data_IF_700722330820
#
_entry.id   IF_700722330820
#
_cell.length_a   1.000
_cell.length_b   1.000
_cell.length_c   1.000
_cell.angle_alpha   90.00
_cell.angle_beta   90.00
_cell.angle_gamma   90.00
#
_symmetry.space_group_name_H-M   'P 1'
#
loop_
_entity.id
_entity.type
_entity.pdbx_description
1 polymer ?
#
# COMPACT_ATOMS: atom_id res chain seq x y z
N UNK A 1 -32.75 30.29 -12.36
CA UNK A 1 -32.77 30.11 -11.02
C UNK A 1 -32.56 28.52 -10.72
N UNK A 2 -31.75 27.83 -10.88
CA UNK A 2 -31.90 26.57 -11.04
C UNK A 2 -31.76 26.18 -9.29
N UNK A 3 -32.82 25.51 -8.89
CA UNK A 3 -33.10 24.79 -7.34
C UNK A 3 -31.65 23.98 -7.39
N UNK A 4 -30.76 24.89 -6.57
CA UNK A 4 -29.62 23.47 -5.97
C UNK A 4 -30.20 22.27 -4.70
N UNK A 5 -30.29 21.18 -5.23
CA UNK A 5 -31.25 19.86 -4.90
C UNK A 5 -30.54 19.88 -2.87
N UNK A 6 -31.20 20.48 -2.87
CA UNK A 6 -30.75 20.54 -1.26
C UNK A 6 -30.71 18.45 -1.01
N UNK A 7 -29.39 18.41 -0.31
CA UNK A 7 -29.42 16.97 -0.03
C UNK A 7 -30.28 16.64 1.20
N UNK A 8 -31.48 16.04 1.24
CA UNK A 8 -32.69 16.13 1.45
C UNK A 8 -32.63 15.21 3.23
N UNK A 9 -31.20 14.10 3.23
CA UNK A 9 -30.57 12.99 4.07
C UNK A 9 -29.68 14.34 5.31
N UNK A 10 -29.16 15.45 4.92
CA UNK A 10 -28.64 15.88 6.51
C UNK A 10 -29.68 17.10 6.07
N UNK A 11 -31.04 16.79 6.68
CA UNK A 11 -31.90 17.82 7.22
C UNK A 11 -32.60 16.99 8.31
N UNK A 12 -32.36 15.72 8.30
CA UNK A 12 -32.79 15.08 8.90
C UNK A 12 -32.29 14.36 10.14
N UNK A 13 -32.81 14.57 11.67
CA UNK A 13 -32.65 14.17 12.57
C UNK A 13 -31.34 13.00 12.82
N UNK A 14 -30.33 13.97 13.63
CA UNK A 14 -28.88 12.95 13.53
C UNK A 14 -28.63 11.48 13.46
N UNK A 15 -29.81 11.06 14.29
CA UNK A 15 -30.07 9.58 14.19
C UNK A 15 -30.58 8.76 13.05
N UNK A 16 -31.62 9.23 12.64
CA UNK A 16 -31.62 8.73 11.32
C UNK A 16 -30.86 8.71 10.28
N UNK A 17 -29.97 10.15 10.16
CA UNK A 17 -29.17 10.46 9.37
C UNK A 17 -28.16 9.06 9.02
N UNK A 18 -27.58 8.70 10.68
CA UNK A 18 -26.64 7.70 10.69
C UNK A 18 -27.10 6.51 10.85
N UNK A 19 -28.75 6.32 10.42
CA UNK A 19 -29.16 4.70 10.38
C UNK A 19 -29.31 4.56 8.60
N UNK A 20 -29.30 5.58 8.20
CA UNK A 20 -29.40 5.82 6.99
C UNK A 20 -27.73 5.72 6.33
N UNK A 21 -27.17 5.98 6.80
CA UNK A 21 -25.77 5.91 6.09
C UNK A 21 -24.85 4.45 6.82
N UNK A 22 -25.48 3.96 7.90
CA UNK A 22 -25.00 2.19 8.36
C UNK A 22 -25.04 1.15 7.22
N UNK A 23 -26.50 1.57 6.84
CA UNK A 23 -27.14 0.89 5.40
C UNK A 23 -26.57 1.05 4.00
N UNK A 24 -25.85 2.13 3.55
CA UNK A 24 -25.28 2.57 2.39
C UNK A 24 -24.41 1.12 2.17
N UNK A 25 -23.81 1.34 1.11
CA UNK A 25 -22.81 0.44 0.91
C UNK A 25 -21.45 0.90 0.79
N UNK A 26 -20.48 0.81 0.66
CA UNK A 26 -18.63 1.37 0.89
C UNK A 26 -18.82 2.01 0.42
N UNK A 27 -18.88 2.31 -1.11
CA UNK A 27 -19.28 3.23 -2.42
C UNK A 27 -19.83 4.72 -2.27
N UNK A 28 -21.23 4.38 -1.90
CA UNK A 28 -22.00 5.20 -1.20
C UNK A 28 -21.41 5.99 0.17
N UNK A 29 -21.12 5.21 1.20
CA UNK A 29 -20.19 6.03 2.10
C UNK A 29 -18.83 6.98 1.90
N UNK A 30 -18.05 6.10 0.84
CA UNK A 30 -17.74 7.07 0.53
C UNK A 30 -17.45 8.40 -0.41
N UNK A 31 -18.45 8.14 -1.49
CA UNK A 31 -18.84 9.23 -2.17
C UNK A 31 -19.90 10.72 -1.47
N UNK A 32 -20.85 9.71 -0.14
CA UNK A 32 -21.00 10.86 0.41
C UNK A 32 -19.91 11.30 1.83
N UNK A 33 -19.08 10.86 1.82
CA UNK A 33 -17.56 11.47 2.99
C UNK A 33 -17.52 12.51 2.10
N UNK A 34 -16.99 12.70 1.09
CA UNK A 34 -16.70 13.43 -0.39
C UNK A 34 -17.48 15.14 -0.50
N UNK A 35 -18.53 14.96 0.03
CA UNK A 35 -19.78 16.08 -0.03
C UNK A 35 -19.29 17.16 0.63
N UNK A 36 -18.97 16.93 1.94
CA UNK A 36 -18.57 18.33 2.79
C UNK A 36 -17.96 17.45 4.34
N UNK A 37 -17.23 18.25 5.26
CA UNK A 37 -16.90 17.99 6.10
C UNK A 37 -17.53 17.65 7.04
N UNK A 38 -19.34 17.73 7.09
CA UNK A 38 -20.08 17.49 8.13
C UNK A 38 -20.66 15.82 7.58
N UNK A 39 -20.06 15.80 6.12
CA UNK A 39 -20.46 14.09 5.73
C UNK A 39 -19.22 13.25 6.19
N UNK A 40 -18.03 14.23 5.99
CA UNK A 40 -16.81 13.16 6.38
C UNK A 40 -17.11 12.93 7.82
N UNK A 41 -17.63 13.46 8.57
CA UNK A 41 -17.67 13.43 9.93
C UNK A 41 -18.57 12.60 10.60
N UNK A 42 -19.45 12.15 9.61
CA UNK A 42 -20.59 11.30 10.17
C UNK A 42 -20.13 10.13 9.58
N UNK A 43 -19.31 9.85 8.33
CA UNK A 43 -18.77 8.93 8.09
C UNK A 43 -17.90 8.00 8.98
N UNK A 44 -16.97 9.24 9.67
CA UNK A 44 -15.81 8.85 10.49
C UNK A 44 -16.33 8.53 11.92
N UNK A 45 -18.26 9.16 12.21
CA UNK A 45 -18.45 8.86 13.30
C UNK A 45 -18.94 7.13 13.06
N UNK A 46 -19.24 6.57 12.07
CA UNK A 46 -19.66 5.20 12.23
C UNK A 46 -18.58 4.00 12.67
N UNK A 47 -17.43 4.48 12.92
CA UNK A 47 -15.66 3.51 13.15
C UNK A 47 -15.74 2.76 12.74
N UNK A 48 -15.42 2.47 11.63
CA UNK A 48 -15.86 1.35 10.30
C UNK A 48 -14.75 0.69 10.46
N UNK A 49 -13.92 -0.64 10.60
CA UNK A 49 -13.26 -1.11 11.46
C UNK A 49 -12.29 -1.46 9.75
N UNK A 50 -11.44 -1.47 9.64
CA UNK A 50 -10.45 -1.68 8.90
C UNK A 50 -9.10 -2.71 9.48
N UNK A 51 -8.90 -3.97 8.75
CA UNK A 51 -7.88 -5.21 8.96
C UNK A 51 -6.14 -4.61 8.70
N UNK A 52 -5.97 -3.56 7.36
CA UNK A 52 -4.96 -3.02 7.16
C UNK A 52 -5.28 -2.00 5.76
N UNK A 53 -4.22 -1.59 5.68
CA UNK A 53 -4.11 -0.27 4.55
C UNK A 53 -2.94 -0.71 3.38
N UNK A 54 -2.89 -0.68 2.35
CA UNK A 54 -1.73 -1.24 1.77
C UNK A 54 -1.44 -0.67 0.34
N UNK A 55 -0.46 -0.85 -0.12
CA UNK A 55 -0.29 0.29 -1.39
C UNK A 55 0.47 -0.49 -2.38
N UNK A 56 0.44 -0.40 -3.64
CA UNK A 56 1.64 -1.30 -4.44
C UNK A 56 1.69 -0.81 -5.83
N UNK A 57 2.56 -0.21 -5.80
CA UNK A 57 3.35 0.31 -7.33
C UNK A 57 3.50 -0.55 -8.47
N UNK A 58 3.57 -0.08 -9.52
CA UNK A 58 3.68 -1.26 -10.46
C UNK A 58 3.40 -0.23 -11.94
N UNK A 59 2.33 -0.56 -12.75
CA UNK A 59 2.05 0.33 -14.05
C UNK A 59 0.90 0.96 -13.74
N UNK A 60 0.34 1.16 -12.09
CA UNK A 60 -0.62 2.10 -11.82
C UNK A 60 -0.19 1.70 -10.06
N UNK A 61 -0.66 3.12 -9.38
CA UNK A 61 -0.99 3.16 -7.89
C UNK A 61 -2.30 2.41 -7.51
N UNK A 62 -2.25 0.90 -6.85
CA UNK A 62 -3.12 0.44 -6.25
C UNK A 62 -3.16 0.64 -4.59
N UNK A 63 -3.96 1.54 -4.27
CA UNK A 63 -4.75 1.41 -3.08
C UNK A 63 -5.54 0.73 -2.60
N UNK A 64 -5.21 -0.43 -1.38
CA UNK A 64 -5.84 -1.40 -1.02
C UNK A 64 -6.64 -1.21 0.67
N UNK A 65 -7.63 -0.90 0.78
CA UNK A 65 -8.31 -1.05 2.14
C UNK A 65 -8.43 -2.51 2.38
N UNK A 66 -8.35 -2.94 3.66
CA UNK A 66 -8.67 -4.61 3.92
C UNK A 66 -9.48 -4.11 4.94
N UNK A 67 -10.78 -4.72 4.57
CA UNK A 67 -11.90 -5.42 5.58
C UNK A 67 -11.98 -6.94 5.83
N UNK A 68 -12.38 -6.72 7.03
CA UNK A 68 -12.91 -8.81 7.04
C UNK A 68 -13.18 -9.63 6.12
N UNK A 69 -14.25 -8.95 5.29
CA UNK A 69 -14.66 -10.19 4.16
C UNK A 69 -13.99 -9.46 2.82
N UNK A 70 -13.50 -8.29 2.82
CA UNK A 70 -13.46 -8.09 1.46
C UNK A 70 -12.31 -6.86 1.34
N UNK A 71 -12.04 -6.49 0.06
CA UNK A 71 -10.94 -5.69 0.03
C UNK A 71 -11.64 -4.36 -1.26
N UNK A 72 -11.39 -3.01 -0.59
CA UNK A 72 -11.77 -2.55 -1.39
C UNK A 72 -10.23 -1.41 -2.27
N UNK A 73 -10.31 -1.65 -3.93
CA UNK A 73 -9.14 -1.37 -4.38
C UNK A 73 -9.22 -0.29 -5.40
N UNK A 74 -8.72 0.69 -5.07
CA UNK A 74 -8.53 2.27 -6.38
C UNK A 74 -7.47 1.82 -6.92
N UNK A 75 -7.36 2.35 -8.14
CA UNK A 75 -6.11 2.36 -8.97
C UNK A 75 -6.38 3.53 -9.79
N UNK A 76 -5.03 4.07 -9.54
CA UNK A 76 -4.09 5.14 -10.62
C UNK A 76 -3.60 5.40 -11.46
N UNK A 77 -3.82 5.34 -12.89
CA UNK A 77 -3.28 5.11 -13.80
C UNK A 77 -2.29 6.41 -14.55
N UNK A 78 -0.89 5.64 -14.96
CA UNK A 78 -0.26 6.34 -15.42
C UNK A 78 -0.56 7.52 -16.75
N UNK A 79 -1.30 9.02 -16.49
CA UNK A 79 -1.74 9.09 -17.54
C UNK A 79 -1.08 10.52 -18.14
N UNK A 80 0.32 10.54 -18.69
CA UNK A 80 0.84 11.69 -19.70
C UNK A 80 2.05 12.11 -18.44
N UNK A 81 3.35 12.25 -19.19
CA UNK A 81 4.44 12.50 -18.32
C UNK A 81 4.28 14.02 -18.19
N UNK A 82 3.63 15.12 -18.33
CA UNK A 82 3.46 16.32 -18.03
C UNK A 82 2.79 16.36 -16.70
N UNK A 83 1.73 15.71 -16.53
CA UNK A 83 0.56 15.38 -15.20
C UNK A 83 1.24 14.61 -14.34
N UNK A 84 2.92 14.23 -13.60
CA UNK A 84 3.48 14.06 -12.47
C UNK A 84 3.80 15.10 -11.77
N UNK A 85 2.95 16.64 -11.85
CA UNK A 85 2.70 17.39 -10.91
C UNK A 85 1.77 16.98 -10.00
N UNK A 86 1.72 16.27 -10.65
CA UNK A 86 -0.39 15.68 -9.92
C UNK A 86 -0.48 14.29 -8.95
N UNK A 87 0.20 14.07 -8.49
CA UNK A 87 0.27 12.59 -7.40
C UNK A 87 -0.62 13.17 -6.29
N UNK A 88 -0.97 14.69 -6.38
CA UNK A 88 -2.04 14.87 -4.94
C UNK A 88 -2.85 13.63 -5.13
N UNK A 89 -3.77 13.03 -6.54
CA UNK A 89 -4.90 12.44 -5.96
C UNK A 89 -4.35 10.90 -5.15
N UNK A 90 -3.71 9.95 -5.53
CA UNK A 90 -3.17 8.73 -4.62
C UNK A 90 -3.29 9.58 -3.03
N UNK A 91 -2.60 10.69 -3.24
CA UNK A 91 -1.78 11.33 -1.84
C UNK A 91 -3.41 11.75 -0.42
N UNK A 92 -4.44 12.03 -1.24
CA UNK A 92 -5.55 13.05 -1.22
C UNK A 92 -6.58 11.61 -0.63
N UNK A 93 -6.46 10.76 -1.83
CA UNK A 93 -7.44 9.65 -1.13
C UNK A 93 -6.87 8.40 0.14
N UNK A 94 -5.37 8.80 -0.55
CA UNK A 94 -4.91 7.82 1.15
C UNK A 94 -4.85 8.56 2.00
N UNK A 95 -4.96 10.00 2.64
CA UNK A 95 -5.21 10.94 3.77
C UNK A 95 -6.77 10.71 4.06
N UNK A 96 -7.41 11.03 2.92
CA UNK A 96 -8.82 10.84 3.60
C UNK A 96 -9.10 9.19 3.51
N UNK A 97 -8.72 7.78 3.04
CA UNK A 97 -8.78 7.02 4.23
C UNK A 97 -8.36 6.67 5.71
N UNK A 98 -7.04 6.97 5.91
CA UNK A 98 -6.37 7.30 7.03
C UNK A 98 -7.87 7.88 7.81
N UNK A 99 -8.44 8.96 7.30
CA UNK A 99 -9.03 9.82 8.30
C UNK A 99 -10.87 9.54 8.76
N UNK A 100 -11.04 8.97 7.35
CA UNK A 100 -12.42 7.96 7.34
C UNK A 100 -12.37 6.56 8.51
N UNK A 101 -11.29 5.97 8.01
CA UNK A 101 -11.53 4.63 8.67
C UNK A 101 -10.04 5.00 9.55
N UNK A 102 -9.76 5.86 10.56
CA UNK A 102 -8.99 5.66 11.79
C UNK A 102 -7.55 5.00 11.39
N UNK A 103 -7.22 5.05 10.18
CA UNK A 103 -6.43 3.87 9.99
C UNK A 103 -5.04 4.60 9.36
N UNK A 104 -4.47 5.20 10.60
CA UNK A 104 -2.90 6.34 10.48
C UNK A 104 -2.21 5.71 9.38
N UNK A 105 -1.41 4.65 9.76
CA UNK A 105 -0.12 4.44 9.35
C UNK A 105 -0.77 3.13 8.09
N UNK A 106 0.22 2.79 7.23
CA UNK A 106 0.01 1.96 6.12
C UNK A 106 0.62 0.73 6.48
N UNK A 107 0.05 -0.37 6.18
CA UNK A 107 0.77 -1.52 6.81
C UNK A 107 1.81 -2.70 5.87
N UNK A 108 1.16 -2.34 4.48
CA UNK A 108 2.48 -2.78 3.51
C UNK A 108 2.35 -2.00 2.54
N UNK A 109 3.68 -2.07 1.65
CA UNK A 109 4.08 -1.10 0.15
C UNK A 109 4.64 -2.01 -0.43
N UNK A 110 4.15 -2.34 -1.61
CA UNK A 110 4.62 -3.35 -2.62
C UNK A 110 5.14 -2.58 -3.72
N UNK A 111 6.34 -3.23 -4.42
CA UNK A 111 7.23 -2.59 -5.56
C UNK A 111 6.79 -3.67 -6.41
N UNK A 112 6.49 -3.54 -7.56
CA UNK A 112 6.79 -4.94 -8.53
C UNK A 112 7.22 -4.12 -9.87
N UNK A 113 7.03 -5.01 -10.66
CA UNK A 113 7.33 -4.30 -12.28
C UNK A 113 6.73 -3.08 -13.13
N UNK A 114 7.48 -2.31 -13.24
CA UNK A 114 7.14 -1.11 -13.79
C UNK A 114 7.17 0.28 -12.81
N UNK A 115 7.50 -0.10 -11.35
CA UNK A 115 7.67 0.56 -10.32
C UNK A 115 8.57 1.43 -10.50
N UNK A 116 9.37 1.41 -11.35
CA UNK A 116 10.75 2.12 -11.33
C UNK A 116 10.32 3.43 -12.30
N UNK A 117 9.50 3.60 -12.61
CA UNK A 117 8.50 5.03 -13.46
C UNK A 117 8.19 5.79 -12.20
N UNK A 118 7.96 5.39 -10.99
CA UNK A 118 7.75 6.37 -9.67
C UNK A 118 8.83 6.62 -9.03
N UNK A 119 9.03 8.10 -8.67
CA UNK A 119 10.25 8.78 -8.27
C UNK A 119 9.92 8.24 -6.32
N UNK A 120 10.80 7.60 -5.81
CA UNK A 120 11.27 6.60 -4.70
C UNK A 120 11.40 8.25 -3.64
N UNK A 121 11.11 8.98 -3.76
CA UNK A 121 11.40 10.18 -2.63
C UNK A 121 10.36 10.62 -2.18
N UNK A 122 9.30 10.94 -3.44
CA UNK A 122 8.00 11.24 -3.35
C UNK A 122 7.27 10.03 -2.93
N UNK A 123 7.19 8.66 -3.15
CA UNK A 123 6.46 7.67 -2.60
C UNK A 123 6.74 7.73 -1.00
N UNK A 124 8.06 8.04 -0.82
CA UNK A 124 8.04 7.20 0.76
C UNK A 124 7.67 9.04 1.49
N UNK A 125 7.75 10.30 0.73
CA UNK A 125 6.56 11.42 1.31
C UNK A 125 5.05 11.04 1.46
N UNK A 126 4.64 10.12 0.77
CA UNK A 126 3.55 10.31 0.26
C UNK A 126 2.90 9.02 1.62
N UNK A 127 3.62 7.98 1.48
CA UNK A 127 3.34 6.41 2.19
C UNK A 127 3.53 7.06 3.70
N UNK A 128 4.98 8.13 4.04
CA UNK A 128 5.64 8.10 5.32
C UNK A 128 5.79 6.41 5.61
N UNK A 129 5.56 6.72 6.85
CA UNK A 129 5.79 4.86 7.77
C UNK A 129 5.20 3.89 7.44
N UNK A 130 5.63 3.06 6.88
CA UNK A 130 5.24 1.39 7.03
C UNK A 130 5.83 0.48 7.82
N UNK A 131 4.57 -0.51 7.66
CA UNK A 131 5.53 -1.75 8.71
C UNK A 131 6.47 -3.24 7.56
N UNK A 132 5.49 -3.09 6.93
CA UNK A 132 6.07 -4.13 5.63
C UNK A 132 6.62 -3.48 4.10
N UNK A 133 7.46 -4.10 3.73
CA UNK A 133 7.99 -3.88 2.39
C UNK A 133 7.93 -5.13 1.70
N UNK A 134 7.27 -5.12 0.26
CA UNK A 134 7.57 -6.19 -0.18
C UNK A 134 8.14 -5.64 -1.37
N UNK A 135 9.08 -6.26 -2.15
CA UNK A 135 9.63 -5.87 -3.07
C UNK A 135 10.26 -7.36 -4.53
N UNK A 136 10.00 -6.74 -5.55
CA UNK A 136 10.32 -8.14 -6.66
C UNK A 136 10.96 -6.77 -7.83
N UNK A 137 11.52 -7.11 -9.07
CA UNK A 137 11.95 -7.01 -9.90
C UNK A 137 10.86 -5.93 -10.70
N UNK A 138 11.72 -4.46 -10.24
CA UNK A 138 10.95 -3.46 -10.94
C UNK A 138 11.12 -3.12 -12.35
N UNK A 139 11.91 -3.91 -13.06
CA UNK A 139 12.08 -3.39 -14.73
C UNK A 139 13.61 -2.67 -14.51
N UNK A 140 14.10 -2.39 -13.21
CA UNK A 140 15.48 -1.67 -12.92
C UNK A 140 16.51 -1.90 -12.30
N UNK A 141 17.39 -2.68 -12.28
CA UNK A 141 18.42 -2.76 -11.22
C UNK A 141 18.36 -1.83 -10.52
N UNK A 142 18.77 -0.87 -10.93
CA UNK A 142 19.36 0.01 -9.97
C UNK A 142 18.31 1.03 -9.23
N UNK A 143 17.13 1.13 -9.46
CA UNK A 143 16.18 1.32 -9.03
C UNK A 143 15.61 0.19 -7.88
N UNK A 144 15.67 -0.97 -7.96
CA UNK A 144 15.55 -2.11 -6.79
C UNK A 144 16.80 -1.86 -6.06
N UNK A 145 18.09 -1.75 -6.09
CA UNK A 145 18.99 -1.28 -5.11
C UNK A 145 18.88 0.25 -4.70
N UNK A 146 18.42 1.24 -5.17
CA UNK A 146 18.14 2.17 -4.54
C UNK A 146 16.40 2.07 -3.71
N UNK A 147 15.54 1.23 -4.31
CA UNK A 147 14.49 1.44 -2.76
C UNK A 147 14.81 0.56 -2.02
N UNK A 148 15.51 -0.95 -1.58
CA UNK A 148 15.83 -1.06 -0.56
C UNK A 148 16.59 -0.26 0.59
N UNK A 149 17.57 0.54 -0.19
CA UNK A 149 18.74 1.53 0.56
C UNK A 149 17.86 2.66 0.91
N UNK A 150 16.65 3.04 0.30
CA UNK A 150 15.67 3.96 0.75
C UNK A 150 14.51 3.28 1.77
N UNK A 151 14.31 2.40 2.04
CA UNK A 151 13.54 2.06 2.85
C UNK A 151 13.93 1.46 4.14
N UNK A 152 15.40 1.00 4.10
CA UNK A 152 16.08 0.87 5.15
C UNK A 152 15.74 1.77 6.13
N UNK A 153 15.91 1.34 7.59
CA UNK A 153 15.77 0.23 8.35
C UNK A 153 14.44 -0.05 8.18
N UNK A 154 13.97 -1.79 7.78
CA UNK A 154 12.52 -2.12 7.85
C UNK A 154 12.68 -3.43 8.48
N UNK A 155 11.42 -3.27 9.03
CA UNK A 155 11.15 -4.39 10.30
C UNK A 155 10.89 -5.61 9.55
N UNK A 156 9.93 -5.60 8.34
CA UNK A 156 9.23 -6.79 7.90
C UNK A 156 9.58 -6.88 5.99
N UNK A 157 10.18 -7.43 5.83
CA UNK A 157 11.07 -7.22 4.77
C UNK A 157 10.09 -8.77 3.87
N UNK A 158 9.49 -8.79 2.39
CA UNK A 158 8.83 -9.71 1.76
C UNK A 158 10.29 -9.34 0.25
N UNK A 159 10.77 -10.19 -0.43
CA UNK A 159 11.28 -10.11 -1.13
C UNK A 159 11.33 -11.07 -2.20
N UNK A 160 11.41 -10.52 -3.61
CA UNK A 160 11.42 -11.99 -4.40
C UNK A 160 13.09 -11.80 -5.26
N UNK A 161 13.78 -12.91 -5.64
CA UNK A 161 15.04 -13.13 -6.12
C UNK A 161 15.51 -12.41 -7.31
N UNK A 162 14.24 -12.14 -8.18
CA UNK A 162 14.10 -11.45 -9.51
C UNK A 162 14.73 -9.99 -9.58
N UNK A 163 14.46 -9.35 -8.14
CA UNK A 163 14.88 -8.18 -7.82
C UNK A 163 16.82 -8.09 -9.01
N UNK A 164 17.37 -8.97 -8.68
CA UNK A 164 18.83 -9.53 -8.44
C UNK A 164 19.32 -9.87 -10.04
N UNK A 165 20.53 -9.48 -10.46
CA UNK A 165 20.68 -10.16 -11.97
C UNK A 165 21.35 -11.46 -12.16
N UNK A 166 21.45 -12.17 -11.20
CA UNK A 166 21.64 -13.65 -11.08
C UNK A 166 20.71 -14.12 -9.66
N UNK A 167 19.84 -13.39 -9.22
CA UNK A 167 18.61 -14.25 -8.45
C UNK A 167 19.26 -14.27 -6.89
N UNK A 168 20.85 -13.63 -6.64
CA UNK A 168 21.40 -13.65 -5.42
C UNK A 168 21.30 -12.41 -4.43
N UNK A 169 20.64 -12.60 -3.29
CA UNK A 169 20.53 -11.85 -2.35
C UNK A 169 21.60 -11.63 -1.83
N UNK A 170 22.21 -10.03 -2.25
CA UNK A 170 23.12 -9.56 -1.48
C UNK A 170 23.21 -9.78 0.04
N UNK A 171 24.50 -10.10 0.59
CA UNK A 171 25.03 -10.32 1.85
C UNK A 171 24.45 -9.28 3.03
N UNK A 172 24.39 -7.89 2.64
CA UNK A 172 24.23 -6.24 3.39
C UNK A 172 22.89 -6.26 3.71
N UNK A 173 21.90 -7.10 3.05
CA UNK A 173 20.43 -6.98 2.41
C UNK A 173 19.99 -8.41 4.09
N UNK A 174 20.70 -9.25 3.93
CA UNK A 174 20.33 -10.53 4.65
C UNK A 174 20.91 -10.14 6.03
N UNK A 175 21.92 -9.38 6.27
CA UNK A 175 22.42 -8.93 7.77
C UNK A 175 21.91 -8.13 8.36
N UNK A 176 20.88 -7.27 8.16
CA UNK A 176 19.68 -6.40 8.59
C UNK A 176 18.98 -7.07 9.79
N UNK A 177 18.33 -6.25 10.67
CA UNK A 177 17.75 -6.68 11.56
C UNK A 177 16.52 -6.98 11.37
N UNK A 178 15.63 -8.16 11.51
CA UNK A 178 14.16 -7.98 11.04
C UNK A 178 13.42 -8.93 11.55
N UNK A 179 12.11 -8.67 11.88
CA UNK A 179 11.22 -9.44 12.57
C UNK A 179 10.80 -10.42 11.86
N UNK A 180 10.27 -10.04 10.20
CA UNK A 180 10.18 -11.34 9.38
C UNK A 180 10.79 -10.92 8.16
N UNK A 181 11.79 -12.00 7.71
CA UNK A 181 12.19 -12.20 5.99
C UNK A 181 11.55 -12.95 5.27
N UNK A 182 10.97 -12.75 4.28
CA UNK A 182 9.83 -13.57 3.41
C UNK A 182 10.59 -13.45 2.57
N UNK A 183 11.16 -14.39 1.97
CA UNK A 183 12.23 -14.64 0.46
C UNK A 183 11.35 -15.47 -0.52
N UNK A 184 10.74 -15.27 -1.70
CA UNK A 184 10.44 -15.86 -2.95
C UNK A 184 11.20 -16.13 -3.53
N UNK A 185 11.28 -17.38 -3.77
CA UNK A 185 12.38 -17.77 -5.06
C UNK A 185 11.76 -18.21 -6.31
N UNK A 186 12.08 -17.49 -7.76
CA UNK A 186 11.40 -18.19 -8.88
C UNK A 186 12.25 -19.23 -9.23
N UNK A 187 11.47 -20.18 -9.82
CA UNK A 187 11.98 -21.51 -10.04
C UNK A 187 13.20 -21.71 -11.50
N UNK A 188 13.15 -20.74 -12.20
CA UNK A 188 13.93 -21.23 -13.29
C UNK A 188 15.12 -20.52 -12.89
N UNK A 189 15.75 -20.24 -12.33
CA UNK A 189 17.05 -19.52 -12.81
C UNK A 189 17.81 -19.07 -10.83
N UNK A 190 17.07 -18.94 -9.79
CA UNK A 190 18.13 -18.97 -8.44
C UNK A 190 18.55 -19.29 -8.06
N UNK A 191 19.77 -18.90 -7.74
CA UNK A 191 20.96 -19.69 -6.90
C UNK A 191 20.43 -20.44 -5.60
N UNK A 192 20.60 -21.54 -5.13
CA UNK A 192 20.45 -22.21 -3.67
C UNK A 192 20.86 -21.08 -3.02
N UNK A 193 20.29 -20.91 -1.91
CA UNK A 193 20.72 -20.59 -0.58
C UNK A 193 21.36 -21.36 0.29
N UNK A 194 22.86 -21.01 0.13
CA UNK A 194 24.03 -21.84 1.08
C UNK A 194 24.03 -21.66 2.55
N UNK A 195 24.72 -22.92 3.29
CA UNK A 195 24.62 -22.49 5.05
C UNK A 195 24.79 -21.46 5.16
N UNK A 196 26.03 -20.69 4.64
CA UNK A 196 26.51 -19.61 5.76
C UNK A 196 26.02 -18.36 4.94
N UNK A 197 24.82 -18.62 4.18
CA UNK A 197 24.30 -17.48 3.29
C UNK A 197 23.02 -17.01 4.63
N UNK A 198 22.59 -18.33 5.11
CA UNK A 198 21.34 -18.89 6.27
C UNK A 198 22.21 -18.61 7.48
N UNK A 199 23.20 -18.42 7.85
CA UNK A 199 23.81 -18.53 9.13
C UNK A 199 23.70 -16.98 9.67
N UNK A 200 24.53 -15.95 8.11
CA UNK A 200 23.91 -14.58 8.40
C UNK A 200 22.68 -14.10 8.29
N UNK A 201 21.80 -14.65 8.54
CA UNK A 201 20.49 -13.48 8.75
C UNK A 201 20.36 -13.51 10.25
N UNK A 202 20.04 -12.36 10.26
CA UNK A 202 19.09 -11.62 11.50
C UNK A 202 18.24 -11.78 11.80
N UNK A 203 17.36 -12.35 11.87
CA UNK A 203 15.86 -12.20 11.23
C UNK A 203 14.79 -13.03 12.82
N UNK A 204 14.27 -12.86 13.43
CA UNK A 204 13.46 -13.63 14.45
C UNK A 204 12.75 -14.75 13.55
N UNK A 205 12.11 -14.58 12.42
CA UNK A 205 11.38 -15.43 11.43
C UNK A 205 11.84 -15.51 10.17
N UNK A 206 12.15 -16.50 9.80
CA UNK A 206 12.98 -16.44 8.00
C UNK A 206 11.44 -17.92 7.40
N UNK A 207 11.15 -17.15 6.29
CA UNK A 207 9.93 -17.97 5.45
C UNK A 207 10.66 -18.12 4.07
N UNK A 208 11.28 -19.34 3.48
CA UNK A 208 11.77 -19.08 1.76
C UNK A 208 10.48 -20.02 1.25
N UNK A 209 10.36 -19.82 0.02
CA UNK A 209 9.12 -19.68 -0.19
C UNK A 209 9.23 -20.13 -2.18
N UNK A 210 9.33 -21.38 -2.61
CA UNK A 210 9.45 -21.75 -4.16
C UNK A 210 8.24 -21.04 -4.52
N UNK A 211 8.32 -19.98 -5.69
CA UNK A 211 6.25 -19.52 -6.29
C UNK A 211 5.65 -20.18 -6.46
N UNK A 212 6.19 -21.64 -7.22
CA UNK A 212 5.53 -22.41 -7.91
C UNK A 212 4.87 -24.32 -7.30
N UNK A 213 4.35 -24.60 -6.61
CA UNK A 213 3.80 -25.46 -6.30
C UNK A 213 1.92 -25.89 -6.31
#
# INVERSE_FOLDING_TARGET
MVAGSKFLLLELPQKKILRTIRLMDIYQKMSFSLISKRCKKLVQSLQIKVQAMSVNISAHIRISVIFSEWTLNIYFKHTDKEQMKRIRAPHDWLKHFQDIFHCPSIDNIGFVWRSSEYDLDYIKEVVGAIKRLHASDTGCNEYNLMLLKKFFPIENLDINTDMFKVSKIPVYILQQNYTTLDINCDDDETEEMTLDELLVINSKSITIKNTNG
#
